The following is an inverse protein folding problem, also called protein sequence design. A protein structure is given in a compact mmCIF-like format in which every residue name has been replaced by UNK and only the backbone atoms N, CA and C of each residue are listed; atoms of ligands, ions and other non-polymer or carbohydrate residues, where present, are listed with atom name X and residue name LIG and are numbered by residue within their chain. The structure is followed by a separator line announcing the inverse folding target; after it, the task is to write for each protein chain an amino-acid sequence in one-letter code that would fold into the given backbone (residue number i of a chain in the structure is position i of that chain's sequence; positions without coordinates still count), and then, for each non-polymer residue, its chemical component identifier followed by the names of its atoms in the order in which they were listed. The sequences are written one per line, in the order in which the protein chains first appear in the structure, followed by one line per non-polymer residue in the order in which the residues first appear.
data_IF_228774009620
#
_entry.id   IF_228774009620
#
_cell.length_a   1.000
_cell.length_b   1.000
_cell.length_c   1.000
_cell.angle_alpha   90.00
_cell.angle_beta   90.00
_cell.angle_gamma   90.00
#
_symmetry.space_group_name_H-M   'P 1'
#
loop_
_entity.id
_entity.type
_entity.pdbx_description
1 polymer ?
#
# COMPACT_ATOMS: atom_id res chain seq x y z
N UNK A 1 28.72 -14.19 7.56
CA UNK A 1 27.45 -13.75 8.25
C UNK A 1 27.18 -12.22 8.04
N UNK A 2 27.96 -11.21 8.17
CA UNK A 2 27.77 -9.92 8.20
C UNK A 2 27.99 -9.77 6.88
N UNK A 3 28.83 -9.94 5.77
CA UNK A 3 28.66 -9.71 4.47
C UNK A 3 26.73 -9.81 4.10
N UNK A 4 26.23 -10.87 3.74
CA UNK A 4 24.53 -11.06 3.97
C UNK A 4 24.17 -10.02 4.47
N UNK A 5 24.27 -9.32 5.90
CA UNK A 5 23.40 -8.22 6.58
C UNK A 5 23.95 -6.73 5.66
N UNK A 6 25.23 -6.94 5.11
CA UNK A 6 25.59 -5.48 4.38
C UNK A 6 24.64 -5.61 3.00
N UNK A 7 24.40 -6.70 2.17
CA UNK A 7 23.75 -7.06 0.72
C UNK A 7 22.75 -5.83 1.00
N UNK A 8 22.82 -4.67 0.04
CA UNK A 8 21.44 -3.70 -0.42
C UNK A 8 20.60 -4.50 -1.09
N UNK A 9 20.31 -6.11 -1.33
CA UNK A 9 18.89 -6.76 -1.86
C UNK A 9 18.45 -7.26 -0.36
N UNK A 10 19.47 -7.78 0.74
CA UNK A 10 18.58 -8.03 1.72
C UNK A 10 17.91 -6.81 2.62
N UNK A 11 18.70 -6.16 2.86
CA UNK A 11 18.17 -4.51 3.54
C UNK A 11 16.87 -4.19 2.96
N UNK A 12 16.88 -4.31 1.46
CA UNK A 12 15.98 -3.82 0.63
C UNK A 12 14.46 -4.87 0.53
N UNK A 13 14.53 -5.91 0.53
CA UNK A 13 13.71 -6.88 -0.01
C UNK A 13 13.57 -7.81 1.40
N UNK A 14 14.69 -8.70 1.81
CA UNK A 14 14.00 -9.55 2.66
C UNK A 14 14.17 -9.05 4.20
N UNK A 15 14.62 -8.16 4.62
CA UNK A 15 14.28 -7.65 6.22
C UNK A 15 12.74 -7.20 6.16
N UNK A 16 12.40 -6.03 5.21
CA UNK A 16 10.74 -5.45 5.26
C UNK A 16 9.84 -6.82 5.44
N UNK A 17 10.26 -7.82 4.54
CA UNK A 17 9.15 -8.61 4.37
C UNK A 17 9.40 -9.52 5.47
N UNK A 18 10.44 -10.17 6.40
CA UNK A 18 11.08 -10.30 7.40
C UNK A 18 9.74 -9.67 8.89
N UNK A 19 10.41 -8.68 8.69
CA UNK A 19 9.37 -7.59 9.60
C UNK A 19 8.23 -7.23 9.72
N UNK A 20 7.59 -7.43 8.28
CA UNK A 20 6.07 -7.78 7.82
C UNK A 20 5.58 -8.74 8.48
N UNK A 21 6.12 -10.43 7.98
CA UNK A 21 5.32 -11.44 8.55
C UNK A 21 5.36 -11.47 9.82
N UNK A 22 6.27 -11.22 10.63
CA UNK A 22 6.77 -11.10 12.12
C UNK A 22 5.51 -10.10 13.21
N UNK A 23 5.57 -9.03 12.36
CA UNK A 23 4.38 -8.00 12.69
C UNK A 23 2.89 -8.04 12.90
N UNK A 24 2.81 -9.02 11.42
CA UNK A 24 1.52 -9.22 11.17
C UNK A 24 0.89 -10.64 11.80
N UNK A 25 2.15 -11.19 11.88
CA UNK A 25 1.67 -12.77 12.98
C UNK A 25 2.18 -12.21 14.79
N UNK A 26 2.63 -11.00 15.13
CA UNK A 26 2.57 -10.61 16.49
C UNK A 26 1.43 -9.75 17.02
N UNK A 27 0.84 -9.14 15.69
CA UNK A 27 -0.67 -8.64 16.16
C UNK A 27 -1.55 -9.30 15.82
N UNK A 28 -1.67 -10.19 15.10
CA UNK A 28 -2.72 -11.36 15.37
C UNK A 28 -2.83 -12.12 16.54
N UNK A 29 -1.74 -12.17 16.96
CA UNK A 29 -1.70 -13.07 18.36
C UNK A 29 -1.43 -12.40 19.65
N UNK A 30 -2.16 -10.96 19.49
CA UNK A 30 -2.52 -9.95 20.61
C UNK A 30 -4.08 -10.10 20.15
N UNK A 31 -4.28 -10.02 19.03
CA UNK A 31 -6.25 -9.54 18.82
C UNK A 31 -5.82 -9.70 17.55
N UNK A 32 -6.87 -10.54 16.96
CA UNK A 32 -7.64 -10.91 15.71
C UNK A 32 -8.04 -10.18 14.52
N UNK A 33 -8.45 -8.83 14.94
CA UNK A 33 -8.80 -7.76 14.35
C UNK A 33 -8.32 -6.33 13.91
N UNK A 34 -6.23 -6.84 14.53
CA UNK A 34 -5.24 -5.74 14.67
C UNK A 34 -4.38 -6.15 13.94
N UNK A 35 -4.61 -8.07 13.10
CA UNK A 35 -3.43 -8.49 11.78
C UNK A 35 -3.17 -7.71 10.88
N UNK A 36 -4.40 -6.63 10.36
CA UNK A 36 -4.45 -5.74 9.17
C UNK A 36 -3.14 -4.42 9.62
N UNK A 37 -3.49 -4.22 10.71
CA UNK A 37 -2.69 -2.90 11.26
C UNK A 37 -0.93 -3.16 11.18
N UNK A 38 -0.81 -4.56 11.11
CA UNK A 38 0.62 -5.48 11.19
C UNK A 38 1.67 -4.65 9.67
N UNK A 39 0.10 -4.54 8.69
CA UNK A 39 1.13 -3.74 7.47
C UNK A 39 1.40 -2.38 7.25
N UNK A 40 0.69 -1.51 8.11
CA UNK A 40 1.19 -0.37 8.82
C UNK A 40 2.31 -0.28 9.89
N UNK A 41 1.97 -1.37 10.44
CA UNK A 41 3.42 -0.88 11.67
C UNK A 41 4.51 -1.61 11.01
N UNK A 42 4.49 -2.49 10.28
CA UNK A 42 5.97 -3.06 9.23
C UNK A 42 6.34 -1.99 8.76
N UNK A 43 5.76 -1.32 7.81
CA UNK A 43 5.90 -0.02 6.87
C UNK A 43 6.96 0.84 8.18
N UNK A 44 6.10 1.14 8.84
CA UNK A 44 6.89 2.56 9.83
C UNK A 44 8.01 1.50 10.74
N UNK A 45 7.97 0.38 10.78
CA UNK A 45 9.35 -0.07 11.60
C UNK A 45 10.88 0.23 10.40
N UNK A 46 10.02 -0.06 9.32
CA UNK A 46 11.22 -0.39 8.13
C UNK A 46 11.80 1.33 7.98
N UNK A 47 10.44 1.89 7.76
CA UNK A 47 10.88 3.46 7.68
C UNK A 47 11.66 3.70 8.51
N UNK A 48 11.45 3.54 9.68
CA UNK A 48 12.52 3.88 10.75
C UNK A 48 13.79 2.95 10.87
N UNK A 49 13.95 1.90 10.36
CA UNK A 49 15.22 1.42 10.26
C UNK A 49 16.04 1.78 9.40
N UNK A 50 15.43 1.89 8.08
CA UNK A 50 16.04 2.82 7.17
C UNK A 50 16.42 4.43 6.98
N UNK A 51 15.35 4.90 7.43
CA UNK A 51 15.51 6.68 6.86
C UNK A 51 15.96 7.32 8.81
N UNK A 52 15.20 6.37 9.53
CA UNK A 52 15.30 7.02 10.64
C UNK A 52 13.92 7.63 10.97
N UNK A 53 14.03 8.03 12.77
CA UNK A 53 13.04 8.63 12.94
C UNK A 53 12.97 10.46 12.64
N UNK A 54 11.74 10.60 11.91
CA UNK A 54 11.76 11.71 11.96
C UNK A 54 11.70 12.97 12.47
N UNK A 55 11.79 14.20 12.84
CA UNK A 55 11.97 15.40 13.62
C UNK A 55 10.67 15.68 12.90
N UNK A 56 10.37 16.40 14.91
CA UNK A 56 8.66 17.36 14.34
C UNK A 56 8.93 18.55 15.21
N UNK A 57 8.51 19.53 14.03
CA UNK A 57 7.99 19.43 12.90
C UNK A 57 8.90 19.28 12.08
N UNK A 58 8.40 17.81 10.85
CA UNK A 58 8.90 17.48 9.76
C UNK A 58 9.23 18.20 8.56
N UNK A 59 9.87 18.47 8.13
CA UNK A 59 11.13 19.55 6.88
C UNK A 59 10.86 18.79 5.89
N UNK A 60 10.62 17.71 6.02
CA UNK A 60 10.08 16.85 4.66
C UNK A 60 9.19 16.43 4.18
N UNK A 61 8.90 16.06 2.91
CA UNK A 61 7.45 15.14 2.58
C UNK A 61 7.91 13.77 3.05
N UNK A 62 8.97 13.01 2.96
CA UNK A 62 9.07 11.64 3.60
C UNK A 62 9.01 11.93 5.30
N UNK A 63 8.91 12.59 5.97
CA UNK A 63 8.42 12.77 7.09
C UNK A 63 7.69 13.58 7.67
N UNK A 64 6.65 13.97 6.60
CA UNK A 64 5.31 13.83 6.74
C UNK A 64 4.52 12.35 6.15
N UNK A 65 4.93 11.86 5.46
CA UNK A 65 4.67 10.53 5.21
C UNK A 65 4.50 9.84 6.40
N UNK A 66 5.44 9.82 7.07
CA UNK A 66 5.96 8.88 8.21
C UNK A 66 5.35 9.03 9.22
N UNK A 67 4.51 10.71 9.67
CA UNK A 67 3.57 11.09 10.62
C UNK A 67 2.06 10.55 10.51
N UNK A 68 1.77 11.12 9.29
CA UNK A 68 0.97 10.53 8.32
C UNK A 68 0.25 9.20 8.54
N UNK A 69 1.39 8.11 8.66
CA UNK A 69 1.40 6.81 8.28
C UNK A 69 0.93 6.38 9.54
N UNK A 70 2.02 6.75 10.54
CA UNK A 70 1.74 6.31 12.03
C UNK A 70 0.53 7.44 12.56
N UNK A 71 -0.18 8.08 12.51
CA UNK A 71 -1.86 8.86 12.27
C UNK A 71 -3.04 7.75 11.98
N UNK A 72 -2.62 7.29 10.94
CA UNK A 72 -3.38 6.29 10.19
C UNK A 72 -3.33 4.90 10.87
N UNK A 73 -2.15 4.50 11.28
CA UNK A 73 -2.17 3.04 12.02
C UNK A 73 -2.46 3.01 13.06
N UNK A 74 -2.66 4.89 14.01
CA UNK A 74 -3.05 4.62 15.41
C UNK A 74 -5.27 4.88 14.90
N UNK A 75 -5.52 5.73 13.99
CA UNK A 75 -6.79 5.58 13.96
C UNK A 75 -7.13 4.39 13.49
N UNK A 76 -6.59 3.78 12.70
CA UNK A 76 -7.40 2.07 12.19
C UNK A 76 -7.12 1.26 13.45
N UNK A 77 -6.36 1.28 13.71
CA UNK A 77 -6.32 0.38 15.09
C UNK A 77 -7.05 0.48 16.39
N UNK A 78 -7.28 1.89 16.77
CA UNK A 78 -8.25 1.55 17.27
C UNK A 78 -9.76 1.98 17.26
N UNK A 79 -10.40 2.47 15.97
CA UNK A 79 -11.41 1.88 15.18
C UNK A 79 -11.92 0.49 15.02
N UNK A 80 -10.63 -0.45 14.87
CA UNK A 80 -10.77 -2.08 14.41
C UNK A 80 -10.98 -2.12 15.88
N UNK A 81 -10.30 -2.09 17.24
CA UNK A 81 -10.67 -2.23 18.51
C UNK A 81 -11.94 -1.86 18.45
N UNK A 82 -12.24 -0.26 18.72
CA UNK A 82 -13.38 -0.34 18.84
C UNK A 82 -14.53 -0.80 18.35
N UNK A 83 -14.45 -1.30 17.04
CA UNK A 83 -15.79 -2.45 16.33
C UNK A 83 -16.34 -0.80 15.43
N UNK A 84 -15.99 0.31 15.10
CA UNK A 84 -16.06 1.19 14.16
C UNK A 84 -16.77 0.95 12.52
N UNK A 85 -17.64 0.46 12.42
CA UNK A 85 -17.50 0.60 11.16
C UNK A 85 -18.77 1.20 10.20
N UNK A 86 -19.06 0.72 8.94
CA UNK A 86 -20.19 1.27 7.67
C UNK A 86 -19.35 3.41 7.41
N UNK A 87 -20.25 4.34 7.51
CA UNK A 87 -19.95 5.33 6.82
C UNK A 87 -18.91 6.43 8.03
N UNK A 88 -19.04 6.31 9.23
CA UNK A 88 -18.06 6.64 10.01
C UNK A 88 -16.90 6.42 10.31
N UNK A 89 -16.82 5.17 9.84
CA UNK A 89 -15.29 4.56 9.58
C UNK A 89 -14.69 4.93 8.16
N UNK A 90 -15.69 5.23 7.25
CA UNK A 90 -15.32 6.00 5.77
C UNK A 90 -15.02 7.52 5.74
N UNK A 91 -15.52 8.10 6.50
CA UNK A 91 -15.34 9.55 6.96
C UNK A 91 -14.50 9.61 7.49
N UNK A 92 -14.35 8.90 8.86
CA UNK A 92 -12.85 9.58 9.72
C UNK A 92 -11.55 9.06 8.26
N UNK A 93 -11.47 7.89 7.93
CA UNK A 93 -10.50 7.31 6.83
C UNK A 93 -10.57 8.28 6.02
N UNK A 94 -11.53 9.00 4.99
CA UNK A 94 -11.27 10.43 4.15
C UNK A 94 -10.73 11.38 4.59
N UNK A 95 -11.54 11.85 5.65
CA UNK A 95 -10.72 13.13 6.25
C UNK A 95 -9.55 12.98 6.68
N UNK A 96 -8.64 11.87 7.03
CA UNK A 96 -7.28 11.36 7.27
C UNK A 96 -6.69 11.75 6.43
N UNK A 97 -7.19 10.87 5.00
CA UNK A 97 -6.44 10.67 3.89
C UNK A 97 -6.63 12.16 3.10
N UNK A 98 -7.33 12.93 3.40
CA UNK A 98 -7.70 14.19 2.36
C UNK A 98 -6.50 14.76 3.39
N UNK A 99 -6.70 15.68 4.87
CA UNK A 99 -5.80 15.91 5.22
C UNK A 99 -4.29 15.69 5.54
N UNK A 100 -3.99 14.37 5.22
CA UNK A 100 -2.43 13.92 4.83
C UNK A 100 -1.84 14.24 3.77
N UNK A 101 -2.83 14.12 2.34
CA UNK A 101 -2.53 14.55 1.16
C UNK A 101 -2.25 15.67 1.36
N UNK A 102 -3.27 16.83 1.81
CA UNK A 102 -3.13 18.67 1.57
C UNK A 102 -1.64 18.88 1.88
N UNK A 103 -1.46 18.12 3.11
CA UNK A 103 -0.34 18.43 4.30
C UNK A 103 0.90 18.20 3.39
N UNK A 104 0.84 17.02 2.61
CA UNK A 104 2.48 16.62 2.13
C UNK A 104 1.93 17.25 0.93
N UNK A 105 1.39 18.01 -0.26
CA UNK A 105 0.75 18.37 -1.50
C UNK A 105 1.40 19.97 -1.49
N UNK A 106 1.03 20.19 -0.52
CA UNK A 106 0.86 22.22 -0.06
C UNK A 106 2.66 22.62 -0.34
N UNK A 107 3.40 22.27 -0.38
CA UNK A 107 4.72 22.90 -0.44
C UNK A 107 5.00 22.80 -2.34
N UNK A 108 4.55 21.21 -3.20
CA UNK A 108 4.53 21.24 -4.81
C UNK A 108 3.46 21.72 -5.59
N UNK A 109 2.70 22.39 -4.74
CA UNK A 109 1.81 23.21 -5.63
C UNK A 109 1.88 24.27 -6.18
N UNK A 110 2.48 24.23 -7.37
CA UNK A 110 3.12 25.22 -7.85
C UNK A 110 2.98 25.22 -9.13
N UNK A 111 2.28 23.92 -10.06
CA UNK A 111 1.83 24.07 -11.31
C UNK A 111 0.35 23.35 -11.53
N UNK A 112 0.03 23.80 -12.31
CA UNK A 112 -1.65 22.76 -12.83
C UNK A 112 -1.26 21.69 -13.14
N UNK A 113 -0.37 21.04 -13.22
CA UNK A 113 -0.20 19.17 -13.37
C UNK A 113 0.45 18.73 -11.70
N UNK A 114 0.47 19.73 -10.69
CA UNK A 114 0.27 19.23 -9.76
C UNK A 114 -0.96 19.02 -8.92
N UNK A 115 -1.52 20.36 -9.08
CA UNK A 115 -3.50 20.36 -8.67
C UNK A 115 -3.61 19.75 -9.51
N UNK A 116 -3.73 19.32 -10.46
CA UNK A 116 -4.25 17.99 -11.30
C UNK A 116 -4.05 16.49 -10.76
N UNK A 117 -2.70 16.12 -10.49
CA UNK A 117 -2.45 14.87 -9.85
C UNK A 117 -2.89 15.15 -8.54
N UNK A 118 -2.66 15.61 -7.47
CA UNK A 118 -3.28 15.58 -6.34
C UNK A 118 -5.26 15.67 -6.29
N UNK A 119 -5.61 15.94 -7.25
CA UNK A 119 -7.34 15.90 -7.51
C UNK A 119 -7.60 14.21 -8.08
N UNK A 120 -6.62 14.04 -8.96
CA UNK A 120 -6.69 12.24 -9.07
C UNK A 120 -6.50 11.43 -7.90
N UNK A 121 -5.22 12.32 -6.88
CA UNK A 121 -4.56 11.27 -5.96
C UNK A 121 -6.34 11.55 -4.70
N UNK A 122 -6.43 12.32 -4.57
CA UNK A 122 -8.00 12.91 -3.79
C UNK A 122 -9.12 11.92 -4.29
N UNK A 123 -8.98 11.95 -5.62
CA UNK A 123 -10.29 11.35 -6.40
C UNK A 123 -9.76 9.53 -5.88
N UNK A 124 -8.48 9.01 -5.44
CA UNK A 124 -8.53 7.48 -5.76
C UNK A 124 -8.44 7.56 -4.03
N UNK A 125 -8.07 8.77 -3.19
CA UNK A 125 -8.13 8.29 -1.47
C UNK A 125 -9.65 8.08 -1.35
N UNK A 126 -10.53 8.83 -1.75
CA UNK A 126 -12.15 8.85 -1.95
C UNK A 126 -12.48 8.00 -2.19
N UNK A 127 -12.01 7.09 -3.18
CA UNK A 127 -12.77 5.80 -3.82
C UNK A 127 -11.96 5.08 -2.53
N UNK A 128 -10.83 4.80 -2.13
CA UNK A 128 -10.41 3.55 -0.84
C UNK A 128 -11.03 3.87 0.66
N UNK A 129 -11.63 4.97 0.57
CA UNK A 129 -12.21 5.83 1.86
C UNK A 129 -14.28 5.02 1.55
N UNK A 130 -14.18 5.50 0.76
CA UNK A 130 -15.36 5.00 0.04
C UNK A 130 -15.78 3.32 -0.70
N UNK A 131 -15.04 3.43 -1.09
CA UNK A 131 -15.32 2.21 -1.75
C UNK A 131 -15.89 0.75 -0.86
N UNK A 132 -16.84 0.50 -0.93
CA UNK A 132 -17.74 -0.83 -0.28
C UNK A 132 -17.39 -1.68 -0.84
N UNK A 133 -15.78 -2.44 -0.64
CA UNK A 133 -15.85 -3.55 -1.65
C UNK A 133 -17.11 -4.36 -1.11
N UNK A 134 -18.24 -4.37 -1.95
CA UNK A 134 -19.28 -5.12 -2.43
C UNK A 134 -19.56 -5.75 -1.40
N UNK A 135 -20.74 -5.01 -0.60
CA UNK A 135 -21.48 -5.01 0.87
C UNK A 135 -22.87 -6.30 0.51
N UNK A 136 -23.15 -6.20 -0.59
CA UNK A 136 -24.25 -6.33 -1.61
C UNK A 136 -23.57 -8.38 -1.40
N UNK A 137 -24.15 -9.11 -0.58
CA UNK A 137 -24.15 -10.27 -0.08
C UNK A 137 -22.90 -11.17 0.11
N UNK A 138 -22.48 -11.91 1.16
CA UNK A 138 -21.46 -12.73 2.02
C UNK A 138 -20.13 -12.38 2.72
N UNK A 139 -19.78 -13.06 3.45
CA UNK A 139 -18.12 -12.45 3.72
C UNK A 139 -17.04 -11.89 2.86
N UNK A 140 -16.99 -11.09 3.13
CA UNK A 140 -15.80 -9.82 2.18
C UNK A 140 -14.30 -10.90 2.42
N UNK A 141 -13.79 -11.06 1.20
CA UNK A 141 -12.24 -11.66 1.51
C UNK A 141 -11.46 -10.68 1.66
N UNK A 142 -10.50 -10.71 2.93
CA UNK A 142 -9.67 -9.53 3.12
C UNK A 142 -8.42 -9.77 1.76
N UNK A 143 -8.49 -10.79 0.50
CA UNK A 143 -7.46 -11.17 0.05
C UNK A 143 -7.54 -10.46 -1.29
N UNK A 144 -8.66 -9.83 -1.93
CA UNK A 144 -8.73 -8.65 -3.10
C UNK A 144 -8.28 -7.60 -2.65
N UNK A 145 -8.81 -6.69 -1.19
CA UNK A 145 -8.43 -5.50 -1.00
C UNK A 145 -6.38 -6.02 -0.50
N UNK A 146 -6.04 -6.76 -0.06
CA UNK A 146 -4.60 -7.10 0.15
C UNK A 146 -4.00 -6.69 -1.10
N UNK A 147 -4.28 -7.41 -2.15
CA UNK A 147 -3.84 -7.73 -3.49
C UNK A 147 -4.04 -6.42 -4.29
N UNK A 148 -4.84 -5.55 -4.17
CA UNK A 148 -4.79 -4.39 -4.58
C UNK A 148 -3.73 -3.64 -4.21
N UNK A 149 -3.58 -3.31 -2.63
CA UNK A 149 -2.64 -2.79 -1.90
C UNK A 149 -1.19 -3.23 -2.38
N UNK A 150 -0.59 -4.56 -2.11
CA UNK A 150 0.54 -5.32 -3.26
C UNK A 150 0.67 -4.39 -4.43
N UNK A 151 -0.33 -4.67 -5.18
CA UNK A 151 -0.33 -3.90 -6.22
C UNK A 151 -0.15 -2.38 -6.47
N UNK A 152 -0.66 -1.68 -5.97
CA UNK A 152 -0.11 -0.35 -5.64
C UNK A 152 1.40 -0.26 -5.15
N UNK A 153 1.15 -0.81 -4.10
CA UNK A 153 3.01 -0.83 -3.36
C UNK A 153 3.45 -1.36 -4.68
N UNK A 154 4.03 -2.37 -5.11
CA UNK A 154 4.74 -2.41 -6.57
C UNK A 154 4.51 -1.87 -7.66
N UNK A 155 3.68 -0.84 -8.22
CA UNK A 155 3.62 -0.27 -8.93
C UNK A 155 4.38 1.21 -8.53
N UNK A 156 4.43 1.59 -7.05
CA UNK A 156 5.06 2.72 -6.69
C UNK A 156 6.43 2.74 -6.83
N UNK A 157 6.73 1.15 -5.93
CA UNK A 157 7.87 0.80 -5.71
C UNK A 157 9.01 0.52 -7.08
N UNK A 158 8.74 0.04 -8.33
CA UNK A 158 8.94 -0.05 -9.53
C UNK A 158 8.96 0.95 -10.62
N UNK A 159 8.41 2.11 -10.13
CA UNK A 159 8.57 2.67 -10.91
C UNK A 159 9.45 4.07 -10.06
N UNK A 160 9.36 4.29 -8.72
CA UNK A 160 10.39 5.26 -8.38
C UNK A 160 11.76 4.62 -8.75
N UNK A 161 12.08 3.41 -8.40
CA UNK A 161 13.47 2.44 -8.81
C UNK A 161 13.88 3.60 -10.51
N UNK A 162 12.74 3.01 -11.28
CA UNK A 162 13.09 3.84 -12.53
C UNK A 162 13.08 5.49 -12.50
N UNK A 163 12.64 6.33 -11.50
CA UNK A 163 12.50 7.52 -11.17
C UNK A 163 13.57 7.78 -10.38
N UNK A 164 14.72 7.49 -10.49
CA UNK A 164 15.87 7.63 -9.56
C UNK A 164 16.01 8.14 -8.21
N UNK A 165 14.67 7.23 -7.19
CA UNK A 165 14.15 7.53 -6.41
C UNK A 165 14.11 6.10 -5.23
N UNK A 166 15.25 5.95 -4.52
CA UNK A 166 15.86 5.09 -3.89
C UNK A 166 14.75 4.92 -2.69
N UNK A 167 14.83 5.80 -1.99
CA UNK A 167 13.94 5.83 -0.55
C UNK A 167 12.30 5.75 -0.91
N UNK A 168 11.53 6.10 -2.02
CA UNK A 168 10.38 6.13 -2.58
C UNK A 168 9.96 4.21 -2.98
N UNK A 169 11.24 3.99 -3.45
CA UNK A 169 11.11 2.64 -3.96
C UNK A 169 11.00 1.45 -2.75
N UNK A 170 12.13 1.53 -1.71
CA UNK A 170 13.06 0.75 -0.66
C UNK A 170 11.13 1.15 0.27
N UNK A 171 10.72 2.13 0.56
CA UNK A 171 9.20 2.26 1.58
C UNK A 171 8.17 1.54 0.24
N UNK A 172 8.23 1.64 -0.58
CA UNK A 172 6.85 0.96 -1.30
C UNK A 172 7.29 -0.15 -1.44
N UNK A 173 8.34 -1.21 -1.26
CA UNK A 173 8.89 -2.44 -1.36
C UNK A 173 8.49 -2.84 -0.48
N UNK A 174 8.98 -2.15 0.70
CA UNK A 174 8.58 -2.67 2.09
C UNK A 174 6.74 -2.69 2.62
N UNK A 175 6.17 -1.82 1.84
CA UNK A 175 4.91 -1.69 2.35
C UNK A 175 4.00 -2.94 1.27
N UNK A 176 4.71 -3.29 0.36
CA UNK A 176 4.26 -4.30 -0.70
C UNK A 176 4.91 -5.96 -0.08
N UNK A 177 5.83 -5.64 0.65
CA UNK A 177 6.51 -7.33 1.30
C UNK A 177 5.60 -7.34 2.60
N UNK A 178 5.33 -5.83 3.28
CA UNK A 178 4.56 -6.33 4.39
C UNK A 178 3.19 -6.98 4.31
N UNK A 179 2.29 -6.08 3.06
CA UNK A 179 1.18 -6.85 2.10
C UNK A 179 1.00 -8.45 2.21
N UNK A 180 2.46 -8.89 1.49
CA UNK A 180 2.89 -9.86 0.76
C UNK A 180 2.67 -10.80 2.16
N UNK A 181 3.07 -10.31 3.33
CA UNK A 181 3.00 -10.96 4.63
C UNK A 181 1.41 -11.71 5.19
N UNK A 182 0.88 -10.51 4.92
CA UNK A 182 -0.60 -10.76 4.95
C UNK A 182 -1.14 -11.31 4.36
N UNK A 183 -0.85 -11.51 2.90
CA UNK A 183 -1.70 -12.47 2.44
C UNK A 183 -1.04 -13.72 2.37
N UNK A 184 0.56 -14.25 2.99
CA UNK A 184 0.76 -15.58 3.17
C UNK A 184 -0.03 -15.73 4.44
N UNK A 185 -0.17 -15.11 5.41
CA UNK A 185 -0.93 -15.56 6.76
C UNK A 185 -2.75 -16.05 6.42
N UNK A 186 -3.17 -15.13 5.52
CA UNK A 186 -4.62 -16.06 5.12
C UNK A 186 -4.96 -16.83 4.05
N UNK A 187 -3.01 -17.17 3.50
CA UNK A 187 -3.00 -18.59 2.19
C UNK A 187 -3.32 -19.58 2.85
N UNK A 188 -3.91 -20.71 2.61
CA UNK A 188 -5.00 -20.36 1.67
C UNK A 188 -6.42 -20.39 2.58
N UNK A 189 -6.71 -20.61 3.40
CA UNK A 189 -7.65 -20.26 4.30
C UNK A 189 -7.77 -18.40 4.78
N UNK A 190 -9.08 -18.02 4.16
CA UNK A 190 -8.89 -16.62 5.10
C UNK A 190 -9.11 -16.63 6.30
N UNK A 191 -8.58 -15.91 7.67
CA UNK A 191 -8.30 -16.42 8.66
C UNK A 191 -8.70 -14.79 9.42
N UNK A 192 -8.32 -13.51 8.95
CA UNK A 192 -7.56 -12.27 9.50
C UNK A 192 -8.70 -11.57 8.29
N UNK A 193 -9.37 -10.37 9.39
CA UNK A 193 -9.97 -9.43 8.61
C UNK A 193 -9.14 -7.94 8.17
N UNK A 194 -9.64 -7.54 7.04
CA UNK A 194 -9.33 -6.40 6.57
C UNK A 194 -9.00 -5.12 7.66
N UNK A 195 -10.25 -4.88 7.74
CA UNK A 195 -10.91 -4.01 8.76
C UNK A 195 -10.36 -2.49 8.08
N UNK A 196 -10.24 -1.07 9.30
CA UNK A 196 -10.06 0.34 8.52
C UNK A 196 -8.72 0.05 8.93
N UNK A 197 -7.59 -0.68 9.85
CA UNK A 197 -6.18 -0.82 9.48
C UNK A 197 -5.77 -1.31 8.24
N UNK A 198 -6.19 -2.07 7.48
CA UNK A 198 -5.80 -2.21 6.32
C UNK A 198 -6.39 -1.35 5.31
N UNK A 199 -7.55 -0.41 5.29
CA UNK A 199 -7.87 0.41 4.80
C UNK A 199 -6.72 1.56 4.32
N UNK A 200 -6.20 1.94 5.75
CA UNK A 200 -5.30 2.68 6.02
C UNK A 200 -3.91 2.25 5.60
N UNK A 201 -3.56 1.10 5.25
CA UNK A 201 -2.29 0.42 4.76
C UNK A 201 -2.55 0.98 3.19
N UNK A 202 -4.06 0.05 2.10
CA UNK A 202 -3.82 0.88 1.63
C UNK A 202 -3.85 2.56 0.93
N UNK A 203 -4.19 3.31 2.25
CA UNK A 203 -4.04 5.11 2.09
C UNK A 203 -3.09 5.37 2.12
N UNK A 204 -1.82 4.54 2.68
CA UNK A 204 -0.63 5.04 2.45
C UNK A 204 0.36 4.48 1.59
N UNK A 205 -0.23 3.43 0.58
CA UNK A 205 0.21 3.59 -1.00
C UNK A 205 0.13 4.20 -1.63
N UNK A 206 -1.33 5.54 -1.43
CA UNK A 206 -1.71 6.35 -2.03
C UNK A 206 -0.80 7.76 -1.84
N UNK A 207 -0.30 7.65 -0.66
CA UNK A 207 0.59 8.99 0.17
C UNK A 207 1.85 8.55 -0.56
N UNK A 208 2.05 7.53 -0.64
CA UNK A 208 3.59 7.43 -1.20
C UNK A 208 3.70 7.49 -2.91
N UNK A 209 2.20 7.21 -3.45
CA UNK A 209 1.98 7.71 -4.67
C UNK A 209 1.79 9.22 -5.36
N UNK A 210 1.49 10.02 -3.52
CA UNK A 210 1.24 10.89 -3.53
C UNK A 210 2.86 12.04 -3.71
N UNK A 211 4.08 11.84 -3.20
CA UNK A 211 5.33 11.55 -2.59
C UNK A 211 5.93 11.53 -4.19
N UNK A 212 5.75 10.73 -4.68
CA UNK A 212 6.49 10.19 -6.03
C UNK A 212 5.67 11.35 -6.95
N UNK A 213 4.84 11.22 -7.05
CA UNK A 213 4.11 12.12 -8.08
C UNK A 213 4.16 13.66 -8.36
N UNK A 214 4.30 13.60 -6.68
CA UNK A 214 4.51 15.94 -7.05
C UNK A 214 6.21 16.06 -6.49
N UNK A 215 6.98 15.27 -6.16
CA UNK A 215 8.38 15.45 -5.50
C UNK A 215 9.54 14.49 -6.26
N UNK A 216 9.16 14.09 -7.33
CA UNK A 216 10.01 13.24 -8.36
C UNK A 216 9.58 14.29 -10.18
N UNK A 217 10.79 13.78 -10.57
CA UNK A 217 10.09 13.73 -12.36
C UNK A 217 9.80 12.58 -12.63
N UNK A 218 9.17 11.67 -11.66
CA UNK A 218 8.43 9.87 -12.51
C UNK A 218 7.02 10.92 -12.90
N UNK A 219 6.62 10.27 -14.54
CA UNK A 219 5.10 10.62 -14.73
C UNK A 219 4.18 10.08 -14.48
N UNK A 220 3.65 11.40 -13.64
CA UNK A 220 2.36 10.82 -12.44
C UNK A 220 1.48 10.18 -13.68
N UNK A 221 1.18 10.24 -14.51
CA UNK A 221 0.68 9.62 -15.58
C UNK A 221 0.36 8.05 -15.82
N UNK A 222 1.94 7.76 -15.08
CA UNK A 222 2.26 5.91 -15.27
C UNK A 222 1.30 5.18 -14.15
N UNK A 223 1.33 6.59 -13.14
CA UNK A 223 0.76 5.97 -12.10
C UNK A 223 -0.74 5.72 -12.39
N UNK A 224 -1.26 6.11 -13.35
CA UNK A 224 -2.63 6.29 -13.75
C UNK A 224 -2.94 4.50 -14.08
N UNK A 225 -1.84 3.97 -14.57
CA UNK A 225 -2.30 2.86 -15.42
C UNK A 225 -2.11 1.40 -14.02
N UNK A 226 -2.24 1.75 -13.13
CA UNK A 226 -2.29 0.80 -11.75
C UNK A 226 -3.21 1.12 -11.09
N UNK A 227 -4.49 2.27 -11.48
CA UNK A 227 -5.75 2.32 -11.26
C UNK A 227 -6.70 1.27 -11.12
N UNK A 228 -6.36 0.53 -12.95
CA UNK A 228 -7.61 -0.63 -12.58
C UNK A 228 -7.29 -1.79 -11.47
N UNK A 229 -5.99 -2.09 -11.48
CA UNK A 229 -5.82 -2.82 -9.40
C UNK A 229 -6.77 -2.62 -8.88
N UNK A 230 -7.47 -1.31 -8.65
CA UNK A 230 -8.65 -1.35 -7.77
C UNK A 230 -10.14 -1.79 -7.77
N UNK A 231 -10.30 -3.01 -9.22
CA UNK A 231 -11.14 -3.49 -9.50
C UNK A 231 -10.95 -4.59 -9.88
N UNK A 232 -9.48 -5.23 -9.10
CA UNK A 232 -9.15 -6.76 -8.76
C UNK A 232 -10.70 -7.41 -8.33
N UNK A 233 -11.15 -6.59 -7.10
CA UNK A 233 -12.29 -7.27 -6.20
C UNK A 233 -13.35 -7.62 -7.29
N UNK A 234 -13.51 -6.83 -8.14
CA UNK A 234 -15.02 -7.41 -9.43
C UNK A 234 -14.55 -8.86 -10.13
N UNK A 235 -13.50 -8.80 -10.50
CA UNK A 235 -12.50 -9.85 -11.20
C UNK A 235 -13.11 -11.14 -10.47
N UNK A 236 -12.78 -10.90 -8.69
CA UNK A 236 -13.09 -12.18 -8.03
C UNK A 236 -14.73 -12.80 -8.41
N UNK A 237 -15.39 -11.70 -8.78
CA UNK A 237 -16.74 -12.10 -9.28
C UNK A 237 -16.85 -13.63 -10.40
N UNK A 238 -15.93 -13.35 -11.53
CA UNK A 238 -16.04 -13.92 -12.54
C UNK A 238 -14.86 -15.61 -12.17
N UNK A 239 -14.37 -15.69 -11.28
CA UNK A 239 -13.28 -16.30 -11.04
C UNK A 239 -14.36 -17.23 -10.51
N UNK A 240 -14.45 -18.97 -11.03
CA UNK A 240 -14.71 -20.37 -10.48
C UNK A 240 -14.27 -20.17 -9.17
N UNK A 241 -15.10 -20.12 -7.40
CA UNK A 241 -14.36 -20.92 -6.31
C UNK A 241 -14.85 -22.43 -6.33
N UNK A 242 -13.48 -22.94 -6.63
CA UNK A 242 -13.37 -24.41 -6.27
C UNK A 242 -13.86 -24.58 -4.73
N UNK A 243 -14.77 -25.71 -4.61
CA UNK A 243 -15.04 -26.62 -3.82
C UNK A 243 -13.74 -27.15 -3.03
N UNK A 244 -13.19 -26.81 -1.89
CA UNK A 244 -11.81 -26.91 -1.50
C UNK A 244 -10.70 -26.19 -0.82
N UNK A 245 -9.52 -26.82 -0.36
CA UNK A 245 -8.18 -25.98 0.13
C UNK A 245 -7.78 -25.30 -1.20
N UNK A 246 -7.60 -26.47 -2.36
CA UNK A 246 -7.28 -26.19 -3.53
C UNK A 246 -7.92 -24.81 -4.38
N UNK A 247 -9.34 -25.26 -4.47
CA UNK A 247 -9.88 -23.98 -5.17
C UNK A 247 -9.67 -22.75 -4.49
N UNK A 248 -9.81 -22.78 -2.76
CA UNK A 248 -9.48 -21.42 -2.49
C UNK A 248 -8.04 -20.52 -2.71
N UNK A 249 -6.82 -21.43 -2.93
CA UNK A 249 -5.62 -21.25 -2.79
C UNK A 249 -5.59 -20.53 -4.12
N UNK A 250 -5.99 -21.69 -5.22
CA UNK A 250 -6.01 -20.87 -6.77
C UNK A 250 -7.03 -19.79 -7.27
N UNK A 251 -8.08 -19.50 -6.67
CA UNK A 251 -9.03 -18.18 -6.19
C UNK A 251 -8.04 -17.04 -6.30
N UNK A 252 -7.43 -17.29 -4.67
CA UNK A 252 -6.69 -16.30 -4.00
C UNK A 252 -5.54 -15.88 -4.83
N UNK A 253 -4.98 -16.61 -5.34
CA UNK A 253 -3.42 -16.22 -6.30
C UNK A 253 -3.93 -15.94 -7.95
N UNK A 254 -5.06 -16.28 -8.31
CA UNK A 254 -5.40 -15.73 -9.87
C UNK A 254 -5.97 -14.11 -9.76
N UNK A 255 -6.85 -13.96 -8.00
CA UNK A 255 -6.49 -12.53 -7.78
C UNK A 255 -5.86 -11.86 -7.77
N UNK A 256 -4.73 -12.11 -7.21
CA UNK A 256 -3.45 -11.58 -6.76
C UNK A 256 -2.70 -11.28 -7.83
N UNK A 257 -2.87 -12.42 -9.05
CA UNK A 257 -1.94 -12.15 -10.45
C UNK A 257 -3.03 -10.83 -11.52
N UNK A 258 -4.12 -11.29 -11.15
CA UNK A 258 -5.01 -10.08 -11.77
C UNK A 258 -4.77 -8.93 -11.04
N UNK A 259 -4.36 -8.60 -9.89
CA UNK A 259 -4.21 -7.20 -9.07
C UNK A 259 -2.99 -6.94 -9.96
N UNK A 260 -1.82 -7.49 -9.52
CA UNK A 260 -0.70 -7.16 -10.03
C UNK A 260 -0.24 -7.05 -11.59
N UNK A 261 -1.14 -7.35 -12.32
CA UNK A 261 -0.87 -7.29 -13.67
C UNK A 261 -0.90 -5.40 -14.28
N UNK A 262 -2.44 -4.70 -13.53
CA UNK A 262 -1.62 -3.15 -13.94
C UNK A 262 -0.52 -2.55 -13.25
N UNK A 263 0.12 -3.36 -12.50
CA UNK A 263 1.09 -2.46 -11.45
C UNK A 263 2.51 -2.96 -12.67
N UNK A 264 2.59 -4.27 -12.86
CA UNK A 264 3.24 -4.53 -14.20
C UNK A 264 3.56 -3.62 -15.58
N UNK A 265 2.07 -3.51 -15.94
CA UNK A 265 1.92 -2.76 -17.31
C UNK A 265 2.27 -1.14 -16.73
N UNK A 266 2.09 -0.39 -15.99
CA UNK A 266 2.63 0.91 -15.07
C UNK A 266 4.29 0.34 -15.22
N UNK A 267 4.51 -0.74 -14.61
CA UNK A 267 6.21 -0.78 -14.71
C UNK A 267 6.77 -0.54 -15.89
N UNK A 268 5.85 -1.47 -16.67
CA UNK A 268 7.12 -1.49 -17.60
C UNK A 268 6.68 -0.08 -18.69
N UNK A 269 5.45 0.60 -18.55
CA UNK A 269 5.34 1.76 -19.37
C UNK A 269 6.49 2.94 -18.67
N UNK A 270 6.64 2.67 -17.52
CA UNK A 270 7.40 3.69 -16.80
C UNK A 270 9.21 3.34 -17.61
N UNK A 271 9.27 2.28 -17.55
CA UNK A 271 10.44 1.70 -18.31
C UNK A 271 11.18 2.11 -19.92
N UNK A 272 9.61 1.76 -20.52
CA UNK A 272 9.86 1.97 -22.15
C UNK A 272 10.04 3.61 -22.10
N UNK A 273 9.16 4.52 -21.42
CA UNK A 273 8.95 6.07 -21.52
C UNK A 273 10.52 6.70 -20.62
N UNK A 274 11.17 5.61 -19.96
CA UNK A 274 12.70 6.12 -19.73
C UNK A 274 13.80 5.95 -21.00
N UNK A 275 13.55 5.32 -21.48
CA UNK A 275 14.25 5.07 -23.27
C UNK A 275 15.05 3.55 -22.73
N UNK A 276 14.85 2.97 -21.88
CA UNK A 276 14.93 1.32 -21.45
C UNK A 276 16.36 1.45 -20.68
N UNK A 277 17.07 2.97 -20.42
CA UNK A 277 18.36 2.52 -19.07
C UNK A 277 17.65 2.91 -17.83
N UNK A 278 17.55 1.86 -17.22
CA UNK A 278 18.13 2.38 -15.45
C UNK A 278 19.10 3.16 -15.46
N UNK A 279 18.36 4.47 -14.68
CA UNK A 279 19.21 4.95 -13.89
C UNK A 279 20.42 4.40 -13.05
N UNK A 280 21.98 4.77 -14.09
CA UNK A 280 22.69 4.31 -13.59
C UNK A 280 22.91 4.38 -11.64
N UNK A 281 22.44 5.33 -11.21
CA UNK A 281 22.45 5.78 -9.45
C UNK A 281 21.43 6.29 -9.43
#
# INVERSE_FOLDING_TARGET
MSELLQDPFVQSSVLPLLVGLILVGALHLLRRPLAAAGIAAGFLVVFAMVIGLPALPPPSSMGKLFWASAAGLLIGAVADVAGIRGRIASAVLAVWLAASLLWIALPALDSAAAIVSLVVLLGTAAWVAFARGSQAHGVESPMAPASTLLALALAVGGTALIGSSASIAQMALALAASAGGFLLWNWPVERHGWGLSGRVATGIAVLLAAVLALFTQTQAAVLLLALPALFAGHVRRFLPQGDGLIGRAASSAAVTVVAVLPALVAIGAAFALSGGEASPY
#
